data_IF_109918126129
#
_entry.id   IF_109918126129
#
_cell.length_a   1.000
_cell.length_b   1.000
_cell.length_c   1.000
_cell.angle_alpha   90.00
_cell.angle_beta   90.00
_cell.angle_gamma   90.00
#
_symmetry.space_group_name_H-M   'P 1'
#
loop_
_entity.id
_entity.type
_entity.pdbx_description
1 polymer ?
#
# COMPACT_ATOMS: atom_id res chain seq x y z
N UNK A 1 25.30 15.87 -8.66
CA UNK A 1 24.30 14.50 -9.15
C UNK A 1 22.59 15.54 -8.67
N UNK A 2 22.16 15.74 -9.76
CA UNK A 2 20.30 16.14 -9.67
C UNK A 2 19.90 15.00 -9.71
N UNK A 3 18.93 14.68 -8.50
CA UNK A 3 18.00 13.53 -8.67
C UNK A 3 16.71 13.84 -9.09
N UNK A 4 16.39 13.85 -10.10
CA UNK A 4 15.09 13.87 -10.97
C UNK A 4 13.51 14.09 -10.48
N UNK A 5 13.57 12.81 -9.30
CA UNK A 5 11.99 12.17 -8.94
C UNK A 5 12.14 12.47 -7.79
N UNK A 6 13.08 13.09 -6.90
CA UNK A 6 13.11 13.39 -5.31
C UNK A 6 13.16 14.78 -4.94
N UNK A 7 13.47 15.91 -5.73
CA UNK A 7 13.71 16.76 -5.32
C UNK A 7 12.88 17.81 -5.25
N UNK A 8 11.23 16.92 -5.09
CA UNK A 8 10.06 17.87 -5.07
C UNK A 8 9.12 17.24 -3.83
N UNK A 9 9.73 16.16 -3.18
CA UNK A 9 9.10 15.33 -2.21
C UNK A 9 9.05 16.02 -0.90
N UNK A 10 7.69 16.57 -0.51
CA UNK A 10 7.47 17.41 0.77
C UNK A 10 8.19 16.12 2.27
N UNK A 11 8.61 16.97 2.80
CA UNK A 11 8.80 16.53 4.72
C UNK A 11 7.83 15.19 4.47
N UNK A 12 8.42 14.46 5.29
CA UNK A 12 7.23 13.11 5.51
C UNK A 12 6.71 13.43 7.00
N UNK A 13 5.12 13.70 6.37
CA UNK A 13 4.76 14.22 7.94
C UNK A 13 4.92 12.96 9.18
N UNK A 14 4.70 12.22 9.21
CA UNK A 14 4.98 11.28 9.68
C UNK A 14 5.91 11.12 10.36
N UNK A 15 6.99 11.06 9.83
CA UNK A 15 8.30 11.60 10.43
C UNK A 15 8.26 12.83 11.92
N UNK A 16 7.95 13.61 11.31
CA UNK A 16 7.41 15.17 12.50
C UNK A 16 6.44 14.58 13.06
N UNK A 17 5.58 14.32 12.86
CA UNK A 17 4.34 13.58 14.20
C UNK A 17 5.32 12.40 15.06
N UNK A 18 5.89 11.79 14.61
CA UNK A 18 6.92 10.44 15.41
C UNK A 18 7.68 11.36 16.24
N UNK A 19 8.30 12.18 15.92
CA UNK A 19 9.26 12.84 16.75
C UNK A 19 8.63 13.64 17.74
N UNK A 20 7.80 14.79 17.56
CA UNK A 20 7.19 15.27 18.31
C UNK A 20 6.11 14.36 19.46
N UNK A 21 5.71 13.28 19.13
CA UNK A 21 5.55 12.18 20.04
C UNK A 21 6.06 11.41 21.21
N UNK A 22 7.50 11.17 20.45
CA UNK A 22 8.66 10.67 21.13
C UNK A 22 9.21 11.89 22.03
N UNK A 23 9.06 13.29 21.88
CA UNK A 23 9.49 14.60 22.93
C UNK A 23 8.12 14.12 23.82
N UNK A 24 6.72 14.57 23.15
CA UNK A 24 6.10 14.69 25.11
C UNK A 24 5.73 13.87 25.34
N UNK A 25 6.21 12.30 25.32
CA UNK A 25 6.21 11.14 26.28
C UNK A 25 7.65 11.31 27.00
N UNK A 26 8.79 11.86 26.71
CA UNK A 26 9.76 12.38 27.21
C UNK A 26 9.88 13.48 28.46
N UNK A 27 9.17 14.20 28.21
CA UNK A 27 8.37 15.26 29.35
C UNK A 27 7.75 14.63 29.88
N UNK A 28 7.04 13.57 30.52
CA UNK A 28 6.61 13.15 31.03
C UNK A 28 4.39 12.97 30.86
N UNK A 29 4.23 13.33 29.09
CA UNK A 29 2.73 13.38 28.77
C UNK A 29 2.59 12.25 28.37
N UNK A 30 1.21 12.00 28.86
CA UNK A 30 0.36 10.89 28.77
C UNK A 30 -0.21 11.26 26.71
N UNK A 31 0.77 10.33 26.10
CA UNK A 31 0.22 10.28 24.52
C UNK A 31 -0.57 9.36 23.99
N UNK A 32 -1.73 9.41 23.85
CA UNK A 32 -2.78 8.78 22.97
C UNK A 32 -2.77 9.27 21.65
N UNK A 33 -2.32 7.68 20.81
CA UNK A 33 -1.71 7.94 19.52
C UNK A 33 -2.55 7.12 18.50
N UNK A 34 -3.62 8.32 17.69
CA UNK A 34 -4.10 7.89 16.79
C UNK A 34 -3.99 8.03 15.47
N UNK A 35 -3.01 8.25 15.32
CA UNK A 35 -2.22 8.93 13.69
C UNK A 35 -1.76 7.95 12.81
N UNK A 36 -2.20 6.08 13.28
CA UNK A 36 -1.39 5.52 12.41
C UNK A 36 -2.50 4.35 12.33
N UNK A 37 -2.99 4.11 11.20
CA UNK A 37 -4.05 2.89 10.71
C UNK A 37 -3.74 1.25 11.00
N UNK A 38 -2.26 1.26 11.97
CA UNK A 38 -1.99 0.11 12.11
C UNK A 38 -2.74 -0.23 13.05
N UNK A 39 -3.38 -1.74 12.71
CA UNK A 39 -4.12 -2.56 14.04
C UNK A 39 -3.12 -3.13 15.07
N UNK A 40 -4.34 -2.95 16.48
CA UNK A 40 -3.49 -2.97 17.79
C UNK A 40 -3.74 -4.31 17.79
N UNK A 41 -4.23 -5.35 17.00
CA UNK A 41 -4.71 -6.60 17.21
C UNK A 41 -3.33 -7.38 16.50
N UNK A 42 -3.03 -8.49 17.26
CA UNK A 42 -1.95 -9.44 16.78
C UNK A 42 -2.52 -10.16 15.49
N UNK A 43 -1.28 -10.63 14.47
CA UNK A 43 -2.16 -11.44 13.44
C UNK A 43 -2.80 -12.98 14.08
N UNK A 44 -3.54 -13.55 12.73
CA UNK A 44 -4.22 -14.73 13.60
C UNK A 44 -3.22 -15.53 13.29
N UNK A 45 -3.43 -16.62 14.65
CA UNK A 45 -2.71 -18.03 14.69
C UNK A 45 -2.81 -18.43 13.57
N UNK A 46 -3.37 -19.05 12.88
CA UNK A 46 -3.11 -19.70 11.82
C UNK A 46 -2.48 -19.15 10.51
N UNK A 47 -2.03 -17.92 10.67
CA UNK A 47 -1.17 -17.02 9.40
C UNK A 47 0.40 -17.85 10.39
N UNK A 48 0.29 -17.13 11.80
CA UNK A 48 1.86 -17.30 12.26
C UNK A 48 2.01 -18.77 12.03
N UNK A 49 1.70 -19.57 12.45
CA UNK A 49 1.89 -21.16 12.56
C UNK A 49 2.19 -21.67 11.41
N UNK A 50 1.19 -20.78 9.59
CA UNK A 50 1.51 -21.46 8.93
C UNK A 50 3.09 -20.73 8.16
N UNK A 51 3.28 -19.53 8.49
CA UNK A 51 4.25 -18.89 8.04
C UNK A 51 5.48 -19.75 8.68
N UNK A 52 5.48 -19.92 10.10
CA UNK A 52 6.56 -21.04 10.49
C UNK A 52 6.81 -22.12 10.00
N UNK A 53 6.13 -23.02 9.96
CA UNK A 53 5.51 -24.44 9.34
C UNK A 53 6.44 -23.68 7.75
N UNK A 54 6.32 -23.29 6.97
CA UNK A 54 6.84 -22.76 5.47
C UNK A 54 8.28 -22.14 6.26
N UNK A 55 8.66 -21.62 7.12
CA UNK A 55 10.32 -21.13 6.72
C UNK A 55 11.03 -22.41 7.44
N UNK A 56 10.36 -23.23 7.60
CA UNK A 56 11.21 -24.49 7.85
C UNK A 56 11.28 -25.71 6.66
N UNK A 57 10.44 -25.08 5.49
CA UNK A 57 10.98 -25.79 4.55
C UNK A 57 11.78 -25.30 3.41
N UNK A 58 13.19 -25.24 3.72
CA UNK A 58 14.36 -25.63 2.59
C UNK A 58 14.24 -24.88 1.53
N UNK A 59 12.93 -25.86 0.69
CA UNK A 59 12.70 -25.14 -1.12
C UNK A 59 12.15 -23.93 -0.93
N UNK A 60 11.57 -22.77 0.49
CA UNK A 60 11.17 -21.92 0.55
C UNK A 60 12.62 -20.78 0.42
N UNK A 61 13.79 -21.14 0.29
CA UNK A 61 14.76 -20.32 0.96
C UNK A 61 15.09 -20.03 -0.67
N UNK A 62 14.53 -20.45 -1.78
CA UNK A 62 15.06 -20.04 -3.04
C UNK A 62 14.16 -19.07 -3.61
N UNK A 63 14.67 -18.59 -4.86
CA UNK A 63 13.84 -17.46 -5.63
C UNK A 63 12.96 -17.66 -5.68
N UNK A 64 11.44 -16.85 -5.24
CA UNK A 64 10.53 -16.93 -5.43
C UNK A 64 10.37 -16.56 -6.97
N UNK A 65 8.97 -17.03 -7.92
CA UNK A 65 8.16 -17.24 -8.86
C UNK A 65 7.87 -15.47 -9.04
N UNK A 66 8.45 -14.95 -9.87
CA UNK A 66 8.34 -13.14 -10.31
C UNK A 66 6.83 -12.95 -10.09
N UNK A 67 5.75 -13.46 -10.58
CA UNK A 67 4.36 -13.22 -10.75
C UNK A 67 3.79 -13.46 -9.05
N UNK A 68 4.64 -13.88 -8.61
CA UNK A 68 4.02 -14.66 -7.16
C UNK A 68 3.83 -16.27 -7.03
N UNK A 69 3.51 -17.01 -6.01
CA UNK A 69 2.74 -18.41 -5.59
C UNK A 69 1.74 -18.46 -6.62
N UNK A 70 1.76 -19.62 -7.45
CA UNK A 70 1.12 -20.16 -8.47
C UNK A 70 -0.57 -20.58 -7.29
N UNK A 71 -0.96 -21.16 -6.30
CA UNK A 71 -1.64 -21.52 -5.21
C UNK A 71 -1.91 -20.58 -4.46
N UNK A 72 -1.47 -19.30 -4.21
CA UNK A 72 -1.93 -17.72 -3.88
C UNK A 72 -2.89 -17.13 -4.61
N UNK A 73 -2.45 -17.22 -5.83
CA UNK A 73 -2.76 -16.70 -7.16
C UNK A 73 -3.92 -16.87 -7.46
N UNK A 74 -4.34 -18.07 -7.55
CA UNK A 74 -5.59 -19.40 -6.95
C UNK A 74 -6.68 -18.69 -5.95
N UNK A 75 -6.06 -19.08 -4.66
CA UNK A 75 -6.76 -18.43 -3.51
C UNK A 75 -6.96 -17.43 -3.49
N UNK A 76 -6.48 -16.50 -4.08
CA UNK A 76 -7.02 -15.10 -4.21
C UNK A 76 -8.08 -14.57 -5.71
N UNK A 77 -8.13 -15.51 -6.56
CA UNK A 77 -8.83 -15.46 -7.86
C UNK A 77 -10.23 -15.90 -6.55
N UNK A 78 -10.23 -17.19 -6.17
CA UNK A 78 -11.66 -17.72 -5.39
C UNK A 78 -11.94 -16.69 -4.34
N UNK A 79 -11.22 -16.05 -3.57
CA UNK A 79 -11.58 -14.82 -2.90
C UNK A 79 -12.10 -13.90 -3.24
N UNK A 80 -11.97 -13.52 -4.75
CA UNK A 80 -12.78 -11.97 -5.28
C UNK A 80 -13.58 -12.46 -6.00
N UNK A 81 -14.19 -13.95 -6.47
CA UNK A 81 -15.33 -14.54 -6.72
C UNK A 81 -16.61 -14.51 -5.14
N UNK A 82 -15.73 -15.31 -4.30
CA UNK A 82 -16.81 -15.80 -3.93
C UNK A 82 -17.31 -14.16 -2.64
N UNK A 83 -15.87 -12.85 -2.85
CA UNK A 83 -16.20 -11.55 -2.00
C UNK A 83 -17.18 -10.93 -2.77
N UNK A 84 -16.82 -10.68 -3.82
CA UNK A 84 -17.36 -9.54 -4.99
C UNK A 84 -17.98 -10.21 -6.03
N UNK A 85 -18.21 -11.79 -6.33
CA UNK A 85 -18.64 -12.08 -7.91
C UNK A 85 -17.60 -11.71 -8.92
N UNK A 86 -16.44 -11.90 -8.74
CA UNK A 86 -15.64 -11.40 -9.62
C UNK A 86 -14.89 -12.36 -9.97
N UNK A 87 -15.26 -12.89 -11.56
CA UNK A 87 -13.77 -14.17 -11.96
C UNK A 87 -12.50 -13.49 -12.45
N UNK A 88 -11.71 -14.40 -11.85
CA UNK A 88 -10.33 -13.73 -12.37
C UNK A 88 -9.59 -14.63 -12.96
N UNK A 89 -9.05 -14.83 -14.17
CA UNK A 89 -7.95 -15.68 -14.27
C UNK A 89 -6.07 -15.42 -13.49
N UNK A 90 -6.20 -16.73 -12.71
CA UNK A 90 -5.08 -16.09 -11.80
C UNK A 90 -4.10 -16.45 -12.68
N UNK A 91 -3.97 -16.59 -14.07
CA UNK A 91 -2.54 -16.53 -15.07
C UNK A 91 -2.74 -15.63 -15.46
N UNK A 92 -3.31 -14.40 -15.72
CA UNK A 92 -3.34 -13.57 -16.77
C UNK A 92 -3.86 -11.97 -15.86
N UNK A 93 -4.46 -12.41 -14.26
CA UNK A 93 -5.53 -10.96 -14.04
C UNK A 93 -4.42 -11.11 -12.64
N UNK A 94 -3.72 -12.15 -12.08
CA UNK A 94 -2.99 -12.20 -10.59
C UNK A 94 -1.46 -11.50 -10.73
N UNK A 95 -1.04 -10.74 -9.78
CA UNK A 95 0.28 -10.90 -9.38
C UNK A 95 0.49 -10.71 -7.93
N UNK A 96 1.32 -11.42 -7.41
CA UNK A 96 1.48 -10.98 -6.21
C UNK A 96 3.14 -9.58 -5.69
N UNK A 97 2.76 -9.20 -5.07
CA UNK A 97 3.56 -7.74 -4.58
C UNK A 97 4.39 -7.78 -3.07
N UNK A 98 5.01 -7.22 -2.65
CA UNK A 98 5.28 -7.09 -1.47
C UNK A 98 4.74 -6.02 -0.79
N UNK A 99 3.40 -6.38 -0.51
CA UNK A 99 2.40 -4.99 0.40
C UNK A 99 1.94 -4.25 -1.24
N UNK A 100 0.39 -3.63 -0.95
CA UNK A 100 -0.05 -2.46 -2.11
C UNK A 100 0.61 -1.50 -2.52
N UNK A 101 1.76 -0.83 -1.71
CA UNK A 101 1.94 0.30 -1.69
C UNK A 101 3.27 -0.01 -2.68
N UNK A 102 4.40 -0.79 -3.07
CA UNK A 102 4.86 -1.20 -4.08
C UNK A 102 4.13 -1.71 -4.93
N UNK A 103 3.18 -2.66 -5.12
CA UNK A 103 2.94 -3.26 -6.21
C UNK A 103 1.86 -1.93 -7.09
N UNK A 104 1.34 -0.63 -6.31
CA UNK A 104 0.68 0.21 -6.92
C UNK A 104 1.83 1.54 -7.57
N UNK A 105 3.24 1.30 -7.18
CA UNK A 105 4.26 2.12 -7.53
C UNK A 105 4.80 1.61 -8.92
N UNK A 106 4.70 0.34 -8.91
CA UNK A 106 4.89 -0.37 -10.45
C UNK A 106 4.06 -0.32 -11.22
N UNK A 107 2.88 -0.50 -10.75
CA UNK A 107 1.80 -0.26 -11.31
C UNK A 107 1.78 1.07 -12.08
N UNK A 108 2.23 2.84 -11.31
CA UNK A 108 2.11 3.82 -11.93
C UNK A 108 3.21 3.89 -12.85
N UNK A 109 4.47 2.95 -13.02
CA UNK A 109 5.29 2.90 -13.99
C UNK A 109 4.85 2.36 -15.08
N UNK A 110 4.53 1.41 -15.21
CA UNK A 110 3.68 0.60 -16.11
C UNK A 110 2.54 1.63 -17.17
N UNK A 111 1.92 2.16 -16.16
CA UNK A 111 0.73 2.09 -17.17
C UNK A 111 0.88 4.04 -17.40
N UNK A 112 1.91 4.77 -16.63
CA UNK A 112 1.89 6.45 -16.83
C UNK A 112 3.74 6.62 -17.17
N UNK A 113 3.56 8.05 -18.15
CA UNK A 113 4.88 8.36 -18.49
C UNK A 113 4.55 10.08 -18.47
N UNK A 114 5.89 10.31 -19.38
CA UNK A 114 5.20 12.27 -19.15
C UNK A 114 4.38 12.95 -20.48
N UNK A 115 3.84 13.27 -19.70
CA UNK A 115 2.67 14.08 -21.00
C UNK A 115 1.31 13.55 -20.20
N UNK A 116 1.07 12.57 -19.94
CA UNK A 116 0.30 11.74 -19.00
C UNK A 116 -0.54 12.86 -17.99
N UNK A 117 -2.37 13.06 -17.25
CA UNK A 117 -2.43 13.12 -16.07
C UNK A 117 -3.25 12.10 -15.34
N UNK A 118 -2.94 12.06 -14.26
CA UNK A 118 -3.51 11.30 -13.19
C UNK A 118 -4.29 12.07 -12.40
N UNK A 119 -5.66 11.40 -12.07
CA UNK A 119 -7.13 12.23 -11.39
C UNK A 119 -6.92 11.13 -9.89
N UNK A 120 -6.48 12.29 -9.31
CA UNK A 120 -6.99 12.01 -7.68
C UNK A 120 -7.27 12.65 -6.81
N UNK A 121 -8.58 12.05 -6.63
CA UNK A 121 -9.68 12.79 -5.35
C UNK A 121 -8.78 13.72 -4.29
N UNK A 122 -8.77 14.58 -3.39
CA UNK A 122 -8.67 15.11 -2.23
C UNK A 122 -9.60 14.91 -0.89
N UNK A 123 -9.60 14.64 0.36
CA UNK A 123 -8.25 14.58 0.85
C UNK A 123 -7.92 12.48 0.02
N UNK A 124 -6.52 12.03 -0.17
CA UNK A 124 -6.29 10.75 -0.93
C UNK A 124 -5.27 10.15 0.15
N UNK A 125 -4.97 9.16 0.20
CA UNK A 125 -3.83 8.40 0.44
C UNK A 125 -1.85 8.86 -0.19
N UNK A 126 -0.96 9.52 0.39
CA UNK A 126 -0.09 9.72 -0.12
C UNK A 126 0.38 9.23 -1.32
N UNK A 127 0.38 7.96 -1.61
CA UNK A 127 0.98 7.13 -2.59
C UNK A 127 0.42 7.58 -4.02
N UNK A 128 -1.52 7.55 -3.51
CA UNK A 128 -1.59 7.79 -4.82
C UNK A 128 -1.56 9.24 -6.09
N UNK A 129 -1.38 10.33 -5.06
CA UNK A 129 -0.09 11.05 -5.46
C UNK A 129 0.71 10.90 -5.80
N UNK A 130 1.73 10.47 -4.83
CA UNK A 130 3.56 10.63 -5.47
C UNK A 130 3.46 9.30 -6.69
N UNK A 131 2.83 7.99 -6.64
CA UNK A 131 3.12 7.20 -7.54
C UNK A 131 2.97 7.77 -8.79
N UNK A 132 2.11 8.21 -9.50
CA UNK A 132 2.27 9.01 -10.55
C UNK A 132 3.23 10.05 -10.75
N UNK A 133 3.63 11.65 -9.75
CA UNK A 133 4.32 12.18 -9.70
C UNK A 133 5.94 11.74 -9.97
N UNK A 134 6.13 10.20 -9.52
CA UNK A 134 7.58 9.40 -9.78
C UNK A 134 7.47 8.64 -10.92
N UNK A 135 6.14 8.45 -11.47
CA UNK A 135 6.23 8.03 -13.04
C UNK A 135 6.56 9.05 -13.82
N UNK A 136 6.27 10.37 -13.66
CA UNK A 136 6.62 11.77 -14.16
C UNK A 136 5.36 11.87 -15.37
N UNK A 137 4.56 11.93 -14.33
CA UNK A 137 2.62 11.91 -14.90
C UNK A 137 2.70 13.66 -14.17
N UNK A 138 1.69 14.06 -14.98
CA UNK A 138 0.81 15.27 -14.26
C UNK A 138 0.06 14.87 -13.21
N UNK A 139 -0.27 15.63 -12.46
CA UNK A 139 -1.31 15.30 -11.26
C UNK A 139 -2.78 16.37 -10.65
N UNK A 140 -3.81 15.69 -11.33
CA UNK A 140 -4.91 16.42 -11.28
C UNK A 140 -5.81 16.41 -10.08
N UNK A 141 -5.83 17.06 -9.01
CA UNK A 141 -6.50 16.64 -7.50
C UNK A 141 -7.76 17.14 -8.04
N UNK A 142 -8.88 16.49 -7.06
CA UNK A 142 -10.23 16.43 -7.56
C UNK A 142 -11.13 16.65 -5.77
N UNK A 143 -10.86 17.63 -5.59
CA UNK A 143 -11.82 17.97 -4.24
C UNK A 143 -13.24 17.54 -3.94
N UNK A 144 -13.38 16.30 -2.68
CA UNK A 144 -14.52 15.54 -2.59
C UNK A 144 -15.37 16.72 -1.69
N UNK A 145 -16.45 17.62 -2.31
CA UNK A 145 -17.26 18.39 -1.75
C UNK A 145 -18.00 17.43 -0.50
N UNK A 146 -18.26 16.81 0.08
CA UNK A 146 -18.95 16.02 1.39
C UNK A 146 -18.09 15.11 2.16
N UNK A 147 -17.40 15.77 3.27
CA UNK A 147 -17.02 14.79 4.24
C UNK A 147 -18.12 13.52 4.97
N UNK A 148 -19.80 13.68 4.85
CA UNK A 148 -20.18 12.98 5.15
C UNK A 148 -20.43 11.72 4.31
N UNK A 149 -19.88 11.52 2.99
CA UNK A 149 -20.04 10.40 1.95
C UNK A 149 -18.76 9.73 1.91
N UNK A 150 -17.86 10.53 2.68
CA UNK A 150 -16.72 9.51 3.31
C UNK A 150 -16.46 8.93 4.32
N UNK A 151 -17.04 8.47 4.95
CA UNK A 151 -17.02 7.84 6.42
C UNK A 151 -18.37 6.98 6.13
N UNK A 152 -19.27 6.95 5.32
CA UNK A 152 -20.06 6.38 5.42
C UNK A 152 -20.09 4.85 4.16
N UNK A 153 -18.61 4.45 3.88
CA UNK A 153 -18.82 3.45 3.06
C UNK A 153 -18.39 2.20 4.03
N UNK A 154 -19.03 1.72 4.85
CA UNK A 154 -18.88 0.58 5.92
C UNK A 154 -20.12 -0.22 5.72
#
# INVERSE_FOLDING_TARGET
MDFRRISNLPPYVFTIINNLKITARRDGDDVIDLGFGNPDIPSPQIAVEKLAEAAHNPKNHRYSLSRGLPKLREAVASMYERKFGVTLDPELQITNTIGSKEGFSHLMWVLLESGDAAIVPSPSYPIHIFGPLFAGADLRQIPMRSQRRLLSAT
#
